data_IF_120220630262
#
_entry.id   IF_120220630262
#
_cell.length_a   1.000
_cell.length_b   1.000
_cell.length_c   1.000
_cell.angle_alpha   90.00
_cell.angle_beta   90.00
_cell.angle_gamma   90.00
#
_symmetry.space_group_name_H-M   'P 1'
#
loop_
_entity.id
_entity.type
_entity.pdbx_description
1 polymer ?
#
# COMPACT_ATOMS: atom_id res chain seq x y z
N UNK A 1 -46.35 -0.07 -23.13
CA UNK A 1 -45.46 -0.05 -24.56
C UNK A 1 -45.41 -1.61 -24.92
N UNK A 2 -46.15 -2.62 -25.10
CA UNK A 2 -46.10 -3.97 -25.18
C UNK A 2 -45.20 -4.40 -26.25
N UNK A 3 -44.61 -5.27 -26.49
CA UNK A 3 -43.06 -6.12 -27.13
C UNK A 3 -43.38 -7.79 -26.79
N UNK A 4 -44.33 -8.07 -27.98
CA UNK A 4 -44.25 -9.34 -28.13
C UNK A 4 -43.32 -10.47 -27.90
N UNK A 5 -44.07 -11.52 -27.63
CA UNK A 5 -43.56 -12.98 -27.35
C UNK A 5 -43.87 -13.28 -28.81
N UNK A 6 -42.56 -13.91 -29.50
CA UNK A 6 -42.59 -14.83 -30.78
C UNK A 6 -41.88 -16.57 -30.37
N UNK A 7 -42.65 -17.17 -30.85
CA UNK A 7 -42.62 -18.91 -30.74
C UNK A 7 -40.89 -19.67 -31.00
N UNK A 8 -40.74 -20.73 -30.14
CA UNK A 8 -39.78 -21.53 -30.57
C UNK A 8 -40.48 -22.57 -31.09
N UNK A 9 -39.63 -23.02 -32.32
CA UNK A 9 -40.39 -24.81 -32.84
C UNK A 9 -39.41 -25.91 -31.98
N UNK A 10 -40.16 -26.99 -31.45
CA UNK A 10 -39.58 -28.23 -31.23
C UNK A 10 -38.79 -29.22 -32.27
N UNK A 11 -37.77 -28.85 -32.24
CA UNK A 11 -37.19 -30.17 -33.35
C UNK A 11 -36.27 -31.03 -32.64
N UNK A 12 -36.48 -32.27 -32.50
CA UNK A 12 -35.54 -33.38 -31.86
C UNK A 12 -34.47 -33.90 -33.06
N UNK A 13 -33.67 -34.27 -32.81
CA UNK A 13 -32.75 -35.60 -33.59
C UNK A 13 -31.07 -35.55 -32.62
N UNK A 14 -31.51 -36.97 -32.21
CA UNK A 14 -29.96 -37.65 -31.98
C UNK A 14 -29.02 -37.92 -33.17
N UNK A 15 -27.83 -37.41 -32.60
CA UNK A 15 -26.58 -38.02 -33.39
C UNK A 15 -25.03 -37.25 -32.12
N UNK A 16 -24.19 -38.37 -31.92
CA UNK A 16 -23.34 -38.51 -30.84
C UNK A 16 -22.06 -37.78 -31.95
N UNK A 17 -21.37 -37.13 -31.54
CA UNK A 17 -19.96 -36.86 -31.82
C UNK A 17 -19.21 -36.77 -30.14
N UNK A 18 -18.46 -37.23 -29.68
CA UNK A 18 -17.05 -37.21 -29.35
C UNK A 18 -16.43 -36.07 -29.73
N UNK A 19 -16.60 -34.76 -29.03
CA UNK A 19 -15.73 -34.01 -28.77
C UNK A 19 -14.37 -33.97 -27.59
N UNK A 20 -13.91 -33.71 -28.00
CA UNK A 20 -12.16 -34.31 -27.76
C UNK A 20 -11.87 -32.69 -26.87
N UNK A 21 -12.11 -32.48 -25.65
CA UNK A 21 -11.56 -31.28 -24.50
C UNK A 21 -10.34 -30.81 -25.27
N UNK A 22 -9.96 -30.14 -26.01
CA UNK A 22 -9.22 -29.11 -25.94
C UNK A 22 -8.76 -28.31 -24.99
N UNK A 23 -8.17 -28.61 -24.05
CA UNK A 23 -7.51 -27.84 -22.63
C UNK A 23 -6.78 -26.78 -23.71
N UNK A 24 -6.92 -25.31 -24.07
CA UNK A 24 -6.75 -24.16 -24.20
C UNK A 24 -5.96 -23.87 -23.27
N UNK A 25 -4.59 -24.16 -23.10
CA UNK A 25 -3.85 -23.86 -21.84
C UNK A 25 -3.50 -22.33 -21.86
N UNK A 26 -4.41 -21.37 -21.30
CA UNK A 26 -3.59 -20.16 -21.52
C UNK A 26 -2.03 -20.13 -20.77
N UNK A 27 -1.71 -19.34 -21.61
CA UNK A 27 0.00 -19.00 -21.51
C UNK A 27 -0.43 -18.20 -20.43
N UNK A 28 0.42 -18.74 -19.20
CA UNK A 28 0.58 -17.99 -17.68
C UNK A 28 2.03 -17.38 -18.36
N UNK A 29 1.68 -15.87 -18.74
CA UNK A 29 2.91 -15.22 -18.79
C UNK A 29 3.71 -15.35 -18.07
N UNK A 30 4.35 -16.09 -17.82
CA UNK A 30 5.74 -15.90 -16.62
C UNK A 30 5.96 -14.71 -16.11
N UNK A 31 4.98 -13.67 -15.44
CA UNK A 31 5.42 -12.43 -15.20
C UNK A 31 7.00 -12.12 -14.75
N UNK A 32 8.03 -11.59 -15.25
CA UNK A 32 9.22 -12.00 -14.67
C UNK A 32 9.77 -11.08 -13.37
N UNK A 33 10.40 -11.58 -12.58
CA UNK A 33 10.73 -11.03 -11.16
C UNK A 33 11.03 -9.20 -11.73
N UNK A 34 10.41 -8.40 -10.96
CA UNK A 34 11.08 -7.27 -11.12
C UNK A 34 11.31 -6.47 -9.83
N UNK A 35 12.59 -6.21 -10.05
CA UNK A 35 13.33 -5.69 -8.92
C UNK A 35 12.90 -4.18 -8.58
N UNK A 36 13.06 -3.55 -7.74
CA UNK A 36 12.83 -1.60 -7.61
C UNK A 36 13.92 -1.49 -6.70
N UNK A 37 14.75 -0.07 -7.41
CA UNK A 37 15.87 0.77 -6.44
C UNK A 37 15.01 1.83 -6.33
N UNK A 38 15.54 2.13 -4.85
CA UNK A 38 14.97 3.34 -4.36
C UNK A 38 16.00 3.91 -3.27
N UNK A 39 16.23 5.43 -3.66
CA UNK A 39 17.70 5.70 -3.41
C UNK A 39 17.31 7.39 -2.69
N UNK A 40 17.60 8.33 -2.13
CA UNK A 40 18.05 9.60 -2.17
C UNK A 40 19.37 9.47 -1.73
N UNK A 41 19.55 10.93 -2.62
CA UNK A 41 21.19 11.24 -1.87
C UNK A 41 21.36 13.04 -2.22
N UNK A 42 22.43 13.45 -1.64
CA UNK A 42 22.83 15.11 -1.93
C UNK A 42 22.31 15.05 -3.93
N UNK A 43 22.11 16.31 -3.96
CA UNK A 43 22.03 16.30 -5.65
C UNK A 43 23.39 16.75 -6.48
N UNK A 44 23.93 16.49 -7.27
CA UNK A 44 24.93 16.26 -8.35
C UNK A 44 24.97 15.73 -9.38
N UNK A 45 25.79 16.34 -10.30
CA UNK A 45 25.74 15.27 -11.70
C UNK A 45 26.18 14.21 -11.25
N UNK A 46 25.79 13.24 -12.49
CA UNK A 46 25.99 12.05 -12.92
C UNK A 46 25.32 10.74 -12.37
N UNK A 47 24.62 10.95 -11.32
CA UNK A 47 23.93 9.94 -10.23
C UNK A 47 23.00 9.34 -11.38
N UNK A 48 22.46 9.28 -12.45
CA UNK A 48 21.46 9.45 -13.39
C UNK A 48 22.33 7.88 -13.92
N UNK A 49 23.01 8.40 -14.61
CA UNK A 49 24.36 8.11 -15.32
C UNK A 49 24.62 6.57 -15.07
N UNK A 50 25.26 7.00 -13.65
CA UNK A 50 25.61 5.84 -12.67
C UNK A 50 25.08 4.78 -12.25
N UNK A 51 23.73 4.96 -11.82
CA UNK A 51 22.61 4.24 -11.97
C UNK A 51 22.29 3.81 -13.16
N UNK A 52 21.68 4.26 -14.05
CA UNK A 52 21.15 3.19 -15.27
C UNK A 52 22.59 2.51 -16.36
N UNK A 53 23.48 2.94 -15.77
CA UNK A 53 24.51 1.84 -16.36
C UNK A 53 25.04 0.62 -15.65
N UNK A 54 24.86 1.12 -13.72
CA UNK A 54 25.14 -0.15 -12.96
C UNK A 54 24.10 -1.22 -13.71
N UNK A 55 23.25 -0.84 -14.08
CA UNK A 55 21.91 -2.01 -14.22
C UNK A 55 22.08 -2.31 -15.86
N UNK A 56 22.25 -1.60 -16.36
CA UNK A 56 22.44 -1.73 -17.75
C UNK A 56 23.91 -2.44 -17.94
N UNK A 57 24.96 -2.79 -17.19
CA UNK A 57 26.33 -3.23 -17.84
C UNK A 57 25.98 -5.18 -17.01
N UNK A 58 25.00 -4.82 -16.08
CA UNK A 58 24.32 -5.94 -15.40
C UNK A 58 23.27 -7.27 -16.23
N UNK A 59 22.83 -6.43 -17.49
CA UNK A 59 22.14 -6.67 -18.38
C UNK A 59 20.72 -7.03 -17.88
N UNK A 60 20.20 -5.88 -16.81
CA UNK A 60 19.07 -5.45 -16.78
C UNK A 60 18.03 -4.83 -17.50
N UNK A 61 17.15 -4.36 -17.88
CA UNK A 61 15.74 -3.93 -18.42
C UNK A 61 15.31 -2.77 -17.08
N UNK A 62 15.34 -1.57 -17.64
CA UNK A 62 14.78 -0.72 -16.99
C UNK A 62 13.37 -0.42 -17.44
N UNK A 63 12.26 -0.80 -16.41
CA UNK A 63 10.60 -0.96 -17.34
C UNK A 63 10.41 0.57 -16.74
N UNK A 64 10.50 1.25 -15.55
CA UNK A 64 10.36 2.28 -15.20
C UNK A 64 11.22 3.11 -13.92
N UNK A 65 11.35 4.47 -14.63
CA UNK A 65 12.20 5.27 -13.89
C UNK A 65 12.01 6.85 -13.73
N UNK A 66 11.72 6.81 -12.81
CA UNK A 66 11.49 8.10 -12.21
C UNK A 66 12.38 9.15 -10.94
N UNK A 67 12.42 10.25 -11.04
CA UNK A 67 13.40 10.86 -10.47
C UNK A 67 12.59 12.61 -9.77
N UNK A 68 12.98 12.90 -8.75
CA UNK A 68 12.50 13.65 -8.16
C UNK A 68 14.04 14.76 -7.30
N UNK A 69 14.09 15.98 -7.79
CA UNK A 69 14.76 17.76 -7.34
C UNK A 69 14.54 18.31 -6.46
N UNK A 70 14.24 17.93 -5.29
CA UNK A 70 14.25 18.79 -3.97
C UNK A 70 15.10 19.74 -4.12
N UNK A 71 15.00 20.85 -4.81
CA UNK A 71 16.03 21.82 -4.12
C UNK A 71 15.73 22.52 -2.98
N UNK A 72 14.61 22.34 -2.08
CA UNK A 72 14.51 22.94 -0.51
C UNK A 72 15.43 22.09 0.17
N UNK A 73 15.84 21.22 0.07
CA UNK A 73 16.22 20.08 0.89
C UNK A 73 18.07 19.55 0.37
N UNK A 74 17.82 20.40 -0.99
CA UNK A 74 19.25 20.01 -2.26
C UNK A 74 19.26 18.57 -1.72
N UNK A 75 18.15 17.29 -2.49
CA UNK A 75 18.11 15.99 -2.07
C UNK A 75 17.72 15.75 -3.67
N UNK A 76 17.74 14.82 -4.29
CA UNK A 76 17.47 13.67 -5.43
C UNK A 76 16.98 12.46 -4.66
N UNK A 77 15.59 12.25 -5.27
CA UNK A 77 15.17 10.98 -5.24
C UNK A 77 15.19 10.44 -6.18
N UNK A 78 14.98 9.29 -6.19
CA UNK A 78 14.92 8.26 -7.26
C UNK A 78 14.31 6.88 -7.22
N UNK A 79 13.46 6.42 -7.94
CA UNK A 79 12.77 4.99 -8.17
C UNK A 79 13.06 4.42 -9.74
N UNK A 80 13.84 2.97 -9.57
CA UNK A 80 14.08 2.51 -10.67
C UNK A 80 13.11 0.95 -10.87
N UNK A 81 12.29 0.74 -11.62
CA UNK A 81 11.61 -0.59 -11.70
C UNK A 81 12.76 -1.24 -12.91
N UNK A 82 12.89 -2.68 -12.65
CA UNK A 82 13.57 -3.26 -13.83
C UNK A 82 13.65 -4.56 -13.57
N UNK A 83 13.81 -5.40 -14.78
CA UNK A 83 13.88 -6.72 -14.52
C UNK A 83 15.23 -7.08 -15.20
N UNK A 84 15.11 -8.92 -14.94
CA UNK A 84 16.26 -9.45 -16.29
C UNK A 84 15.68 -9.43 -17.56
N UNK A 85 17.24 -9.08 -18.22
CA UNK A 85 16.93 -9.02 -19.58
C UNK A 85 16.13 -10.25 -20.49
N UNK A 86 15.73 -10.46 -21.67
CA UNK A 86 15.57 -11.38 -22.23
C UNK A 86 16.53 -12.47 -22.46
N UNK A 87 17.62 -12.33 -22.99
CA UNK A 87 18.72 -12.66 -23.47
C UNK A 87 20.66 -13.45 -22.41
N UNK A 88 20.13 -13.18 -21.18
CA UNK A 88 21.17 -12.78 -20.55
C UNK A 88 21.29 -14.51 -20.14
N UNK A 89 21.97 -15.49 -20.60
CA UNK A 89 22.75 -16.62 -19.65
C UNK A 89 24.03 -16.57 -18.87
N UNK A 90 23.95 -16.38 -17.84
CA UNK A 90 24.73 -15.74 -16.88
C UNK A 90 26.25 -16.72 -16.71
N UNK A 91 26.96 -15.69 -18.02
CA UNK A 91 28.52 -16.08 -18.03
C UNK A 91 29.18 -16.03 -17.15
N UNK A 92 28.76 -15.13 -15.84
CA UNK A 92 29.96 -15.10 -14.93
C UNK A 92 29.70 -15.23 -13.51
N UNK A 93 28.59 -16.47 -13.31
CA UNK A 93 28.33 -16.95 -12.18
C UNK A 93 27.93 -15.69 -11.08
N UNK A 94 27.50 -15.12 -11.40
CA UNK A 94 26.84 -13.92 -10.51
C UNK A 94 25.50 -13.81 -10.35
N UNK A 95 25.00 -14.44 -9.27
CA UNK A 95 23.36 -14.83 -9.34
C UNK A 95 22.33 -13.57 -8.48
N UNK A 96 22.56 -12.49 -9.45
CA UNK A 96 21.79 -11.49 -9.43
C UNK A 96 20.05 -11.87 -9.10
N UNK A 97 19.64 -12.51 -9.07
CA UNK A 97 18.82 -13.09 -8.21
C UNK A 97 18.22 -12.54 -6.87
N UNK A 98 19.09 -12.11 -5.83
CA UNK A 98 19.22 -11.60 -4.80
C UNK A 98 19.47 -10.18 -4.13
N UNK A 99 18.89 -9.32 -3.73
CA UNK A 99 18.70 -8.08 -3.54
C UNK A 99 19.96 -7.93 -2.42
N UNK A 100 20.25 -8.75 -1.68
CA UNK A 100 22.07 -8.77 -0.93
C UNK A 100 23.02 -8.13 -1.85
N UNK A 101 23.46 -9.47 -2.83
CA UNK A 101 24.00 -9.25 -3.97
C UNK A 101 24.39 -8.14 -4.58
N UNK A 102 22.95 -7.37 -5.00
CA UNK A 102 23.05 -6.30 -5.61
C UNK A 102 23.26 -4.90 -4.80
N UNK A 103 22.62 -5.19 -3.51
CA UNK A 103 23.32 -4.14 -2.49
C UNK A 103 24.71 -4.12 -2.75
N UNK A 104 25.20 -4.87 -2.28
CA UNK A 104 26.52 -5.44 -1.76
C UNK A 104 27.50 -4.74 -3.82
N UNK A 105 26.94 -5.26 -4.28
CA UNK A 105 27.53 -4.60 -6.08
C UNK A 105 27.78 -3.03 -6.29
N UNK A 106 26.27 -2.82 -5.38
CA UNK A 106 25.71 -1.31 -5.54
C UNK A 106 26.44 -0.38 -4.39
N UNK A 107 27.27 -1.22 -3.53
CA UNK A 107 27.69 -0.11 -2.22
C UNK A 107 28.66 0.87 -2.33
N UNK A 108 29.56 0.43 -3.65
CA UNK A 108 30.67 1.49 -4.31
C UNK A 108 30.30 3.05 -5.20
N UNK A 109 29.25 2.60 -5.74
CA UNK A 109 28.57 3.18 -6.21
C UNK A 109 27.73 4.68 -5.28
N UNK A 110 27.65 3.91 -4.42
CA UNK A 110 26.55 4.28 -3.35
C UNK A 110 27.30 5.47 -2.34
N UNK A 111 28.76 4.75 -2.15
CA UNK A 111 29.44 5.73 -1.52
C UNK A 111 30.40 6.48 -2.19
N UNK A 112 30.44 6.74 -3.35
CA UNK A 112 30.97 7.69 -4.10
C UNK A 112 29.85 9.31 -4.51
N UNK A 113 28.64 9.06 -4.21
CA UNK A 113 27.57 9.74 -4.59
C UNK A 113 26.71 9.83 -2.89
N UNK A 114 26.93 9.31 -2.04
CA UNK A 114 26.29 9.40 -0.58
C UNK A 114 24.76 8.95 -1.04
N UNK A 115 24.78 8.07 -1.21
CA UNK A 115 23.25 7.36 -1.67
C UNK A 115 23.17 6.65 0.06
N UNK A 116 21.75 6.75 -0.13
CA UNK A 116 20.86 6.21 1.22
C UNK A 116 19.64 5.51 0.13
N UNK A 117 20.09 4.12 -0.07
CA UNK A 117 18.94 3.02 -1.36
C UNK A 117 19.04 1.68 -0.48
N UNK A 118 18.07 1.68 -1.18
CA UNK A 118 17.46 0.08 -0.81
C UNK A 118 16.73 -0.41 -2.29
N UNK A 119 17.58 -2.17 -2.76
CA UNK A 119 16.85 -2.92 -3.21
C UNK A 119 15.46 -3.80 -2.70
N UNK A 120 14.71 -3.59 -3.72
CA UNK A 120 13.22 -4.63 -3.34
C UNK A 120 13.38 -5.49 -4.65
N UNK A 121 12.82 -6.87 -3.78
CA UNK A 121 13.27 -8.28 -5.19
C UNK A 121 11.25 -8.08 -5.55
N UNK A 122 10.35 -6.95 -5.12
CA UNK A 122 9.12 -7.13 -5.75
C UNK A 122 8.05 -7.94 -5.46
N UNK A 123 8.21 -8.53 -4.30
CA UNK A 123 7.48 -9.92 -4.26
C UNK A 123 6.29 -9.23 -3.39
N UNK A 124 5.20 -9.68 -3.40
CA UNK A 124 4.27 -9.01 -2.43
C UNK A 124 4.84 -8.21 -0.98
N UNK A 125 4.37 -7.60 -0.39
CA UNK A 125 4.50 -7.06 0.85
C UNK A 125 3.56 -7.93 1.57
N UNK A 126 3.69 -8.00 2.69
CA UNK A 126 2.22 -8.52 3.99
C UNK A 126 2.22 -7.42 4.66
N UNK A 127 0.71 -7.34 4.85
CA UNK A 127 0.18 -6.64 5.75
C UNK A 127 -0.24 -6.99 7.14
N UNK A 128 -0.50 -6.51 7.87
CA UNK A 128 -0.74 -6.67 9.42
C UNK A 128 -1.88 -5.74 9.36
N UNK A 129 -3.02 -5.59 9.16
CA UNK A 129 -4.71 -4.81 8.81
C UNK A 129 -4.77 -4.66 10.60
N UNK A 130 -5.21 -3.44 11.01
CA UNK A 130 -5.76 -3.05 12.04
C UNK A 130 -6.49 -2.50 12.31
N UNK A 131 -8.21 -2.95 12.93
CA UNK A 131 -9.17 -2.12 12.81
C UNK A 131 -9.60 -1.92 14.60
N UNK A 132 -10.94 -1.66 14.73
CA UNK A 132 -11.46 -1.35 15.44
C UNK A 132 -12.98 -1.58 14.87
N UNK A 133 -14.44 -0.78 15.21
CA UNK A 133 -15.27 -1.26 14.59
C UNK A 133 -15.94 -0.69 14.08
N UNK A 134 -15.14 -0.30 12.75
CA UNK A 134 -15.59 0.65 11.29
C UNK A 134 -14.89 -0.27 10.24
N UNK A 135 -15.73 -0.62 9.33
CA UNK A 135 -15.28 -1.87 8.56
C UNK A 135 -14.88 -1.71 7.21
N UNK A 136 -15.92 -0.42 6.97
CA UNK A 136 -15.56 0.09 5.13
C UNK A 136 -14.20 0.09 5.11
N UNK A 137 -12.98 0.40 5.63
CA UNK A 137 -11.42 0.70 5.03
C UNK A 137 -11.07 -0.99 4.93
N UNK A 138 -11.38 -1.76 6.08
CA UNK A 138 -10.78 -3.18 6.25
C UNK A 138 -11.73 -3.77 4.42
N UNK A 139 -12.78 -3.62 4.29
CA UNK A 139 -13.94 -4.23 3.25
C UNK A 139 -12.58 -3.81 2.44
N UNK A 140 -12.51 -2.53 1.52
CA UNK A 140 -12.13 -1.85 0.66
C UNK A 140 -10.52 -2.44 0.34
N UNK A 141 -9.90 -2.99 1.49
CA UNK A 141 -9.00 -3.32 0.77
C UNK A 141 -8.66 -4.58 1.06
N UNK A 142 -9.76 -5.33 1.78
CA UNK A 142 -10.00 -7.09 1.26
C UNK A 142 -10.68 -7.11 -0.67
N UNK A 143 -11.65 -6.10 -0.36
CA UNK A 143 -11.76 -6.42 -1.57
C UNK A 143 -10.93 -6.26 -2.98
N UNK A 144 -9.87 -4.68 -2.84
CA UNK A 144 -8.52 -4.62 -3.86
C UNK A 144 -7.35 -6.50 -3.47
N UNK A 145 -7.47 -6.42 -2.24
CA UNK A 145 -6.45 -7.79 -2.34
C UNK A 145 -7.16 -9.08 -3.03
N UNK A 146 -8.27 -9.33 -2.95
CA UNK A 146 -8.95 -10.68 -3.74
C UNK A 146 -8.99 -10.04 -5.50
N UNK A 147 -9.17 -8.82 -5.81
CA UNK A 147 -8.82 -8.33 -7.05
C UNK A 147 -7.52 -8.49 -7.62
N UNK A 148 -6.58 -8.36 -6.43
CA UNK A 148 -5.46 -8.45 -7.26
C UNK A 148 -4.31 -7.07 -7.66
N UNK A 149 -5.46 -6.30 -7.40
CA UNK A 149 -5.47 -4.68 -7.07
C UNK A 149 -4.54 -3.88 -6.33
N UNK A 150 -4.61 -4.78 -5.07
CA UNK A 150 -3.63 -3.67 -3.77
C UNK A 150 -2.58 -3.92 -3.93
N UNK A 151 -1.86 -5.13 -4.74
CA UNK A 151 -0.04 -5.66 -5.12
C UNK A 151 0.40 -5.70 -3.47
N UNK A 152 -0.11 -6.11 -2.59
CA UNK A 152 0.11 -6.18 -1.50
C UNK A 152 -0.83 -7.84 -1.27
N UNK A 153 -0.43 -8.49 0.04
CA UNK A 153 -0.55 -9.76 0.39
C UNK A 153 -1.50 -9.31 2.23
N UNK A 154 -2.75 -9.72 2.22
CA UNK A 154 -2.92 -8.97 3.86
C UNK A 154 -2.72 -10.54 4.62
N UNK A 155 -1.47 -10.61 5.40
CA UNK A 155 -1.07 -12.17 6.18
C UNK A 155 -2.01 -12.13 7.47
N UNK A 156 -3.14 -10.85 7.85
CA UNK A 156 -3.34 -10.93 9.65
C UNK A 156 -4.31 -9.67 9.76
N UNK A 157 -5.58 -9.87 10.41
CA UNK A 157 -6.27 -8.95 10.82
C UNK A 157 -6.09 -8.97 12.26
N UNK A 158 -5.97 -7.97 13.09
CA UNK A 158 -5.55 -7.72 14.33
C UNK A 158 -6.68 -6.36 14.56
N UNK A 159 -7.61 -6.99 16.11
CA UNK A 159 -8.06 -5.74 16.15
C UNK A 159 -8.65 -5.91 17.92
N UNK A 160 -9.16 -4.46 18.41
CA UNK A 160 -9.52 -4.85 20.15
C UNK A 160 -10.86 -4.91 20.06
N UNK A 161 -11.53 -5.01 18.96
CA UNK A 161 -12.98 -5.69 19.17
C UNK A 161 -13.10 -6.69 18.08
N UNK A 162 -14.05 -7.50 18.68
CA UNK A 162 -14.78 -8.64 17.71
C UNK A 162 -15.61 -8.34 16.75
N UNK A 163 -15.97 -7.00 16.41
CA UNK A 163 -17.38 -6.20 15.59
C UNK A 163 -16.95 -7.34 14.12
N UNK A 164 -15.39 -7.00 13.72
CA UNK A 164 -15.36 -7.52 12.23
C UNK A 164 -14.27 -9.08 12.02
N UNK A 165 -14.66 -9.19 13.14
CA UNK A 165 -13.89 -10.99 12.78
C UNK A 165 -15.29 -11.77 11.98
N UNK A 166 -16.31 -11.44 11.72
CA UNK A 166 -16.63 -12.37 10.76
C UNK A 166 -16.44 -12.26 8.86
N UNK A 167 -16.44 -10.35 8.68
CA UNK A 167 -16.09 -10.06 7.40
C UNK A 167 -14.89 -10.27 7.21
N UNK A 168 -13.48 -10.38 8.09
CA UNK A 168 -12.52 -10.81 7.91
C UNK A 168 -12.15 -12.32 7.77
N UNK A 169 -13.32 -13.30 8.59
CA UNK A 169 -12.92 -15.04 8.48
C UNK A 169 -13.63 -15.11 6.94
N UNK A 170 -14.90 -14.57 6.70
CA UNK A 170 -15.77 -14.80 5.63
C UNK A 170 -14.41 -14.34 4.24
N UNK A 171 -13.75 -13.60 4.15
CA UNK A 171 -12.42 -13.68 3.59
C UNK A 171 -11.39 -14.51 3.18
N UNK A 172 -11.40 -15.45 4.55
CA UNK A 172 -10.34 -16.70 4.25
C UNK A 172 -9.04 -15.80 5.25
N UNK A 173 -9.17 -14.92 6.33
CA UNK A 173 -8.13 -14.04 6.68
C UNK A 173 -8.05 -14.42 7.81
N UNK A 174 -7.10 -14.42 9.10
CA UNK A 174 -6.97 -15.10 10.12
C UNK A 174 -7.22 -13.51 11.32
N UNK A 175 -8.20 -13.77 11.82
CA UNK A 175 -8.24 -12.37 12.72
C UNK A 175 -7.70 -12.64 14.02
N UNK A 176 -6.73 -11.67 14.94
CA UNK A 176 -6.81 -11.78 16.41
C UNK A 176 -7.23 -11.21 16.92
N UNK A 177 -7.83 -10.84 18.39
CA UNK A 177 -8.41 -9.97 19.00
C UNK A 177 -7.54 -9.82 20.15
N UNK A 178 -6.90 -8.82 20.43
CA UNK A 178 -6.06 -7.93 21.07
C UNK A 178 -7.00 -6.40 22.40
N UNK A 179 -7.74 -7.29 22.73
CA UNK A 179 -8.21 -6.09 23.83
C UNK A 179 -7.25 -5.19 24.37
N UNK A 180 -7.71 -3.75 24.14
CA UNK A 180 -6.60 -2.67 24.59
C UNK A 180 -7.53 -2.27 25.78
N UNK A 181 -6.90 -1.64 26.70
CA UNK A 181 -7.92 -1.16 28.36
C UNK A 181 -6.37 0.16 28.43
N UNK A 182 -6.33 0.87 29.15
CA UNK A 182 -5.22 1.77 29.76
C UNK A 182 -4.62 0.92 30.51
N UNK A 183 -5.13 -0.35 31.24
CA UNK A 183 -3.75 -1.22 31.54
C UNK A 183 -3.65 -1.88 30.88
N UNK A 184 -3.79 -2.02 30.24
CA UNK A 184 -3.48 -3.89 29.46
C UNK A 184 -2.85 -2.98 28.20
N UNK A 185 -2.71 -1.60 27.97
CA UNK A 185 -2.17 -1.18 26.24
C UNK A 185 -0.71 -1.30 26.17
N UNK A 186 0.24 -1.56 27.49
CA UNK A 186 1.60 -1.93 26.93
C UNK A 186 1.65 -3.55 26.64
N UNK A 187 1.36 -4.27 27.23
CA UNK A 187 1.12 -5.52 27.16
C UNK A 187 0.65 -5.74 25.34
N UNK A 188 -0.91 -4.99 25.22
CA UNK A 188 -1.51 -5.50 23.78
C UNK A 188 -0.40 -4.63 22.55
N UNK A 189 0.34 -3.84 23.06
CA UNK A 189 1.63 -3.26 21.98
C UNK A 189 2.86 -3.97 21.57
N UNK A 190 3.04 -5.04 22.95
CA UNK A 190 4.27 -5.87 22.53
C UNK A 190 3.64 -7.33 22.11
N UNK A 191 2.57 -7.24 22.17
CA UNK A 191 1.89 -8.51 21.27
C UNK A 191 1.18 -8.10 19.94
N UNK A 192 1.41 -7.04 20.13
CA UNK A 192 1.20 -6.18 18.38
C UNK A 192 2.65 -6.85 17.74
N UNK A 193 4.03 -6.10 18.25
CA UNK A 193 5.00 -6.51 17.83
C UNK A 193 5.50 -8.16 17.44
N UNK A 194 5.35 -8.76 18.50
CA UNK A 194 5.48 -10.28 17.90
C UNK A 194 4.77 -10.40 16.82
N UNK A 195 3.50 -10.27 16.66
CA UNK A 195 2.44 -10.42 15.59
C UNK A 195 2.61 -9.89 14.34
N UNK A 196 3.57 -8.72 14.52
CA UNK A 196 4.68 -8.43 13.32
C UNK A 196 5.44 -9.09 12.26
N UNK A 197 6.43 -9.91 13.49
CA UNK A 197 7.32 -10.80 13.52
C UNK A 197 6.79 -12.27 12.68
N UNK A 198 5.73 -12.64 13.57
CA UNK A 198 5.09 -14.24 13.44
C UNK A 198 4.55 -14.04 11.98
N UNK A 199 3.86 -13.37 11.41
CA UNK A 199 3.07 -13.30 10.31
C UNK A 199 4.49 -12.33 9.39
N UNK A 200 5.48 -12.02 9.79
CA UNK A 200 6.31 -11.25 8.60
C UNK A 200 5.81 -10.38 8.04
N UNK A 201 5.08 -9.25 8.97
CA UNK A 201 4.55 -8.35 7.80
C UNK A 201 5.67 -7.07 7.77
N UNK A 202 5.47 -6.53 6.80
CA UNK A 202 6.17 -5.75 6.18
C UNK A 202 5.88 -4.10 6.44
N UNK A 203 4.54 -4.04 6.81
CA UNK A 203 3.62 -2.91 6.94
C UNK A 203 2.54 -3.17 7.76
N UNK A 204 2.17 -2.36 8.72
CA UNK A 204 1.05 -2.21 9.90
C UNK A 204 0.46 -1.30 8.92
N UNK A 205 -1.13 -1.47 8.92
CA UNK A 205 -2.17 -0.80 8.14
C UNK A 205 -3.36 -0.53 9.35
N UNK A 206 -3.35 0.82 9.96
CA UNK A 206 -4.36 1.24 10.92
C UNK A 206 -5.59 1.68 10.63
N UNK A 207 -6.63 0.56 9.44
CA UNK A 207 -6.84 0.93 9.20
C UNK A 207 -9.24 0.87 10.38
N UNK A 208 -9.11 2.28 10.23
CA UNK A 208 -9.67 2.91 11.20
C UNK A 208 -9.15 2.06 12.98
N UNK A 209 -8.13 1.99 13.10
CA UNK A 209 -8.21 1.25 14.57
C UNK A 209 -8.08 3.21 15.69
N UNK A 210 -8.97 2.75 16.30
CA UNK A 210 -9.17 3.88 17.54
C UNK A 210 -8.48 3.84 18.42
N UNK A 211 -7.19 3.67 18.36
CA UNK A 211 -6.28 3.28 19.68
C UNK A 211 -4.83 4.27 19.57
N UNK A 212 -4.85 5.45 20.03
CA UNK A 212 -3.12 6.14 20.02
C UNK A 212 -2.55 4.89 20.95
N UNK A 213 -1.15 4.85 19.54
CA UNK A 213 -0.02 4.13 19.98
C UNK A 213 1.07 4.89 20.71
N UNK A 214 1.97 4.02 21.25
CA UNK A 214 2.71 4.67 22.35
C UNK A 214 4.43 4.90 21.27
N UNK A 215 5.05 5.62 22.19
CA UNK A 215 6.11 6.27 21.31
C UNK A 215 7.42 5.42 21.00
N UNK A 216 7.17 4.07 21.67
CA UNK A 216 7.87 2.92 21.63
C UNK A 216 7.29 2.30 20.20
N UNK A 217 6.27 2.61 20.27
CA UNK A 217 6.01 0.99 19.50
C UNK A 217 5.48 2.18 18.18
N UNK A 218 6.03 3.32 17.82
CA UNK A 218 5.86 4.57 16.78
C UNK A 218 6.82 4.30 15.95
N UNK A 219 8.09 4.43 16.94
CA UNK A 219 9.30 4.48 16.87
C UNK A 219 10.12 2.87 16.03
N UNK A 220 9.62 1.55 16.95
CA UNK A 220 9.72 0.48 16.12
C UNK A 220 9.27 0.29 14.87
N UNK A 221 7.90 0.92 14.52
CA UNK A 221 7.35 0.64 13.14
C UNK A 221 7.38 2.15 12.13
N UNK A 222 8.72 2.98 12.78
CA UNK A 222 8.88 3.98 11.73
C UNK A 222 8.97 3.44 10.17
N UNK A 223 8.13 4.26 9.43
CA UNK A 223 8.41 3.74 7.94
C UNK A 223 7.87 2.77 7.69
N UNK A 224 7.09 1.54 8.49
CA UNK A 224 6.08 0.88 8.30
C UNK A 224 4.98 0.91 8.74
N UNK A 225 4.27 1.82 9.43
CA UNK A 225 3.03 2.09 9.96
C UNK A 225 2.15 3.14 9.12
N UNK A 226 1.25 2.90 8.43
CA UNK A 226 0.10 3.69 7.98
C UNK A 226 -1.05 3.57 8.67
N UNK A 227 -1.44 4.90 8.50
CA UNK A 227 -2.74 5.65 9.37
C UNK A 227 -4.05 6.14 8.76
N UNK A 228 -4.73 5.75 8.33
CA UNK A 228 -5.87 7.03 7.93
C UNK A 228 -6.71 7.90 8.79
N UNK A 229 -6.57 8.66 9.06
CA UNK A 229 -6.83 9.94 9.80
C UNK A 229 -8.49 10.10 8.85
N UNK A 230 -9.45 10.29 9.57
CA UNK A 230 -11.16 11.02 8.96
C UNK A 230 -11.37 12.36 8.85
N UNK A 231 -9.84 12.79 8.29
CA UNK A 231 -10.14 14.31 8.33
C UNK A 231 -9.11 15.25 7.45
N UNK A 232 -9.02 15.84 6.37
CA UNK A 232 -8.36 16.87 5.82
C UNK A 232 -7.16 17.36 6.68
N UNK A 233 -6.05 17.02 7.24
CA UNK A 233 -5.20 17.03 7.95
C UNK A 233 -4.56 18.24 6.86
N UNK A 234 -4.17 19.94 7.92
CA UNK A 234 -3.74 19.61 9.24
C UNK A 234 -5.07 20.31 10.11
N UNK A 235 -6.44 20.04 9.52
CA UNK A 235 -7.33 20.84 9.79
C UNK A 235 -8.64 19.97 10.85
N UNK A 236 -9.64 19.83 11.74
CA UNK A 236 -10.12 18.99 12.34
C UNK A 236 -9.66 17.97 12.94
N UNK A 237 -8.58 18.33 13.87
CA UNK A 237 -7.92 17.39 14.83
C UNK A 237 -9.15 17.01 15.90
N UNK A 238 -8.97 15.78 16.28
CA UNK A 238 -9.93 14.82 17.21
C UNK A 238 -11.08 14.84 16.92
N UNK A 239 -11.82 14.10 17.98
CA UNK A 239 -13.07 13.71 17.45
C UNK A 239 -13.86 13.92 16.57
N UNK A 240 -14.95 13.64 15.98
CA UNK A 240 -16.45 13.74 15.23
C UNK A 240 -16.12 15.10 14.41
N UNK A 241 -14.46 15.09 13.18
CA UNK A 241 -14.23 15.61 12.48
C UNK A 241 -15.59 16.16 11.55
N UNK A 242 -16.09 15.17 10.59
CA UNK A 242 -17.22 15.38 10.18
C UNK A 242 -18.57 16.14 10.78
N UNK A 243 -19.01 16.15 11.72
CA UNK A 243 -19.60 16.64 12.51
C UNK A 243 -19.06 18.55 12.92
N UNK A 244 -17.96 18.81 13.07
CA UNK A 244 -16.84 19.61 13.22
C UNK A 244 -17.05 20.46 11.80
N UNK A 245 -17.21 20.23 10.47
CA UNK A 245 -16.88 20.14 9.26
C UNK A 245 -18.83 20.61 9.04
N UNK A 246 -19.81 20.22 9.58
CA UNK A 246 -20.92 20.43 9.49
C UNK A 246 -21.11 21.81 9.80
N UNK A 247 -20.97 21.59 11.19
CA UNK A 247 -21.13 22.97 12.05
C UNK A 247 -20.25 24.13 11.48
N UNK A 248 -19.73 23.88 10.86
CA UNK A 248 -18.72 25.23 10.41
C UNK A 248 -18.95 25.67 8.87
N UNK A 249 -20.20 24.71 8.37
CA UNK A 249 -20.59 24.76 7.09
C UNK A 249 -19.53 24.66 6.16
N UNK A 250 -18.17 23.83 6.31
CA UNK A 250 -17.29 23.95 5.34
C UNK A 250 -17.27 23.52 3.82
N UNK A 251 -16.68 23.95 2.28
CA UNK A 251 -17.16 23.44 1.24
C UNK A 251 -16.59 22.04 0.60
N UNK A 252 -15.18 21.70 1.57
CA UNK A 252 -14.45 20.65 1.13
C UNK A 252 -14.02 19.97 2.66
N UNK A 253 -14.58 18.54 2.55
CA UNK A 253 -14.26 17.42 3.23
C UNK A 253 -13.45 16.45 3.03
N UNK A 254 -12.83 15.77 3.76
CA UNK A 254 -11.51 14.67 3.18
C UNK A 254 -10.71 13.69 4.18
N UNK A 255 -10.09 12.65 3.91
CA UNK A 255 -9.42 12.07 4.50
C UNK A 255 -7.81 12.28 4.48
N UNK A 256 -7.01 11.66 5.14
CA UNK A 256 -5.57 11.86 5.24
C UNK A 256 -5.45 10.71 5.97
N UNK A 257 -4.19 10.00 4.45
CA UNK A 257 -3.65 8.74 4.92
C UNK A 257 -2.09 8.93 4.94
N UNK A 258 -1.46 8.91 6.09
CA UNK A 258 0.09 9.32 6.94
C UNK A 258 0.83 8.18 7.12
N UNK A 259 1.87 7.92 7.26
CA UNK A 259 3.01 7.50 8.15
C UNK A 259 2.54 7.55 9.76
N UNK A 260 2.93 6.78 10.50
CA UNK A 260 2.33 7.21 12.15
C UNK A 260 3.89 7.36 12.46
N UNK A 261 3.25 8.34 13.39
CA UNK A 261 4.64 9.12 14.12
C UNK A 261 4.36 9.33 15.46
N UNK A 262 5.07 9.71 16.31
CA UNK A 262 4.70 9.97 17.90
C UNK A 262 4.08 10.90 18.30
N UNK A 263 3.82 12.33 17.06
CA UNK A 263 3.11 13.09 17.70
C UNK A 263 1.81 12.80 16.79
N UNK A 264 0.71 12.44 17.30
CA UNK A 264 -0.51 12.40 16.87
C UNK A 264 -1.05 12.86 15.80
N UNK A 265 -1.30 12.39 14.80
CA UNK A 265 -1.85 12.84 13.21
C UNK A 265 -0.96 13.96 12.43
N UNK A 266 0.60 14.05 13.21
CA UNK A 266 1.28 14.70 12.42
C UNK A 266 2.28 14.20 11.18
N UNK A 267 2.28 12.83 11.43
CA UNK A 267 3.48 12.18 10.06
C UNK A 267 2.94 12.68 8.72
N UNK A 268 4.41 11.39 8.28
CA UNK A 268 4.73 12.38 7.02
C UNK A 268 3.21 11.62 5.76
N UNK A 269 2.68 12.75 5.10
CA UNK A 269 1.26 12.86 4.48
C UNK A 269 1.89 11.66 3.12
N UNK A 270 0.76 10.69 2.74
CA UNK A 270 1.40 10.27 1.39
C UNK A 270 0.39 10.47 0.24
N UNK A 271 -1.05 10.30 1.28
CA UNK A 271 -2.45 10.59 0.41
C UNK A 271 -3.64 11.37 1.23
N UNK A 272 -4.02 12.52 0.30
CA UNK A 272 -5.35 12.75 0.94
C UNK A 272 -6.34 12.65 -0.36
N UNK A 273 -7.80 12.44 -0.04
CA UNK A 273 -8.65 12.54 -1.00
C UNK A 273 -9.65 13.76 -0.27
N UNK A 274 -10.25 14.14 -1.19
CA UNK A 274 -10.99 15.43 -1.10
C UNK A 274 -12.57 15.52 -1.72
N UNK A 275 -13.57 15.77 -0.94
CA UNK A 275 -14.66 15.72 -1.55
C UNK A 275 -15.09 17.46 -1.66
N UNK A 276 -16.27 17.51 -2.56
CA UNK A 276 -16.65 19.21 -2.67
C UNK A 276 -18.34 18.36 -1.99
N UNK A 277 -18.69 19.56 -1.01
CA UNK A 277 -19.91 19.78 -0.23
C UNK A 277 -20.21 20.75 -0.31
N UNK A 278 -21.61 20.87 0.02
CA UNK A 278 -22.46 21.76 0.06
C UNK A 278 -23.42 22.02 1.52
N UNK A 279 -24.44 22.72 1.37
CA UNK A 279 -25.71 22.94 2.36
C UNK A 279 -26.49 21.87 2.69
N UNK A 280 -26.96 21.39 1.05
CA UNK A 280 -27.52 19.96 1.14
C UNK A 280 -27.12 18.82 1.65
N UNK A 281 -26.29 18.85 2.14
CA UNK A 281 -25.69 17.66 2.90
C UNK A 281 -25.75 17.60 4.57
N UNK A 282 -26.47 16.85 5.35
CA UNK A 282 -26.38 17.29 6.63
C UNK A 282 -25.42 16.28 7.19
N UNK A 283 -25.45 16.13 8.77
CA UNK A 283 -23.61 15.67 9.14
C UNK A 283 -23.63 13.99 8.71
N UNK A 284 -24.55 13.11 8.98
CA UNK A 284 -24.54 11.98 8.45
C UNK A 284 -24.36 11.39 7.49
N UNK A 285 -24.71 12.43 6.20
CA UNK A 285 -24.17 12.91 4.64
C UNK A 285 -22.83 13.06 4.88
N UNK A 286 -22.26 13.86 5.29
CA UNK A 286 -20.88 14.14 5.50
C UNK A 286 -20.06 12.46 5.92
N UNK A 287 -20.47 12.32 6.96
CA UNK A 287 -19.82 10.62 7.36
C UNK A 287 -20.02 9.88 6.61
N UNK A 288 -20.70 9.95 5.67
CA UNK A 288 -20.83 8.89 4.83
C UNK A 288 -19.62 9.02 3.67
N UNK A 289 -19.92 10.42 3.07
CA UNK A 289 -18.75 10.83 1.84
C UNK A 289 -17.23 10.89 2.81
N UNK A 290 -17.37 11.28 3.97
CA UNK A 290 -16.07 10.66 4.38
C UNK A 290 -15.57 9.55 4.76
N UNK A 291 -16.26 8.72 4.72
CA UNK A 291 -15.76 6.87 4.37
C UNK A 291 -15.24 7.07 2.86
N UNK A 292 -16.27 6.98 2.12
CA UNK A 292 -15.91 7.48 1.10
C UNK A 292 -14.26 7.34 0.73
N UNK A 293 -13.59 8.95 1.20
CA UNK A 293 -12.51 9.61 1.17
C UNK A 293 -11.55 8.71 1.95
N UNK A 294 -12.09 7.99 3.12
CA UNK A 294 -11.27 7.29 4.05
C UNK A 294 -10.68 6.10 3.19
N UNK A 295 -11.68 5.30 2.56
CA UNK A 295 -11.19 4.25 2.06
C UNK A 295 -10.66 4.46 0.78
N UNK A 296 -10.60 5.21 -0.47
CA UNK A 296 -9.72 5.74 -1.54
C UNK A 296 -8.39 6.22 -0.61
N UNK A 297 -8.37 7.22 -0.13
CA UNK A 297 -6.64 7.30 0.54
C UNK A 297 -5.81 6.39 1.60
N UNK A 298 -6.48 5.47 1.94
CA UNK A 298 -5.65 4.58 2.34
C UNK A 298 -5.54 3.38 1.73
N UNK A 299 -6.19 3.38 0.75
CA UNK A 299 -6.08 2.19 -0.62
C UNK A 299 -5.06 2.31 -1.23
N UNK A 300 -4.63 3.94 -1.80
CA UNK A 300 -3.53 4.42 -2.21
C UNK A 300 -2.86 4.41 -1.88
N UNK A 301 -2.67 5.08 -0.75
CA UNK A 301 -1.14 5.22 0.44
C UNK A 301 -0.68 4.00 0.24
N UNK A 302 -1.26 2.63 0.77
CA UNK A 302 -1.35 1.26 0.92
C UNK A 302 -0.57 0.89 -0.28
N UNK A 303 -1.44 0.69 -1.67
CA UNK A 303 -0.50 0.52 -2.60
C UNK A 303 0.81 1.15 -3.57
N UNK A 304 1.00 2.44 -2.80
CA UNK A 304 1.91 3.05 -3.45
C UNK A 304 3.32 2.74 -2.71
N UNK A 305 2.63 2.22 -1.48
CA UNK A 305 3.72 2.02 -0.08
C UNK A 305 4.43 0.62 -0.54
N UNK A 306 3.69 -0.52 -1.35
CA UNK A 306 3.97 -1.43 -1.15
C UNK A 306 4.71 -1.72 -2.84
N UNK A 307 4.35 -0.90 -3.63
CA UNK A 307 5.15 -0.56 -4.74
C UNK A 307 6.46 0.28 -4.37
N UNK A 308 6.62 0.44 -3.27
CA UNK A 308 8.11 1.16 -3.58
C UNK A 308 8.01 2.57 -3.83
N UNK A 309 7.23 3.26 -3.78
CA UNK A 309 6.96 4.65 -4.54
C UNK A 309 6.48 5.84 -3.76
N UNK A 310 6.72 5.28 -2.88
CA UNK A 310 6.83 6.31 -1.17
C UNK A 310 7.83 6.64 -0.55
N UNK A 311 8.58 7.60 -0.85
CA UNK A 311 10.28 8.02 0.10
C UNK A 311 9.73 8.98 1.18
N UNK A 312 10.83 9.06 2.25
CA UNK A 312 10.72 10.25 3.46
C UNK A 312 11.42 11.16 3.21
N UNK A 313 10.98 12.48 3.34
CA UNK A 313 11.46 13.67 2.71
C UNK A 313 11.64 14.23 4.46
N UNK A 314 11.91 13.82 5.22
CA UNK A 314 11.78 14.30 6.69
C UNK A 314 10.88 14.61 7.37
N UNK A 315 9.72 15.15 7.35
CA UNK A 315 8.11 15.47 8.00
C UNK A 315 7.63 15.09 6.81
N UNK A 316 7.64 15.26 4.91
CA UNK A 316 7.50 15.18 3.80
C UNK A 316 7.65 13.59 3.53
N UNK A 317 6.77 13.28 2.21
CA UNK A 317 6.96 12.28 1.33
C UNK A 317 7.30 12.60 -0.01
N UNK A 318 8.10 11.89 -0.77
CA UNK A 318 7.98 12.35 -2.22
C UNK A 318 6.91 10.99 -3.31
N UNK A 319 5.90 10.98 -3.61
CA UNK A 319 5.30 9.65 -3.94
C UNK A 319 5.20 9.64 -5.58
N UNK A 320 6.19 8.90 -6.12
CA UNK A 320 6.43 8.76 -7.28
C UNK A 320 4.85 7.76 -8.10
N UNK A 321 4.01 8.52 -8.94
CA UNK A 321 2.51 8.25 -9.11
C UNK A 321 2.63 7.63 -10.78
#
# INVERSE_FOLDING_TARGET
MTILLENIPSGSTTAGATAAAGAATAGATTRRAQFVLTLSCPEQPGIVRAVTAFLADRGFDIVEHQQFDDHVSAKLYLRTAFTLGADIHHENGLNYQDVDSLSAAFAPIAGEFGMDYTFNDGRPQRLLVMVSKFGHCLNDLIFRWQAGSLGAEIAVVVSNHEDLRPMAEAAGLTFIHVPVTAATKPEAEARLLELVAEYNADLVVLARYMQVLSNDLCASLRGRAINIHHSFLPGFKGAKPYHQAYDRGVKLVGATAHYVTADLDEGPIIEQEVFRVDHSLDADALVTVGRDAETQALARAVKWHCQHRVLLNNTRTVVFR
#
